data_IF_327915161240
#
_entry.id   IF_327915161240
#
_cell.length_a   1.000
_cell.length_b   1.000
_cell.length_c   1.000
_cell.angle_alpha   90.00
_cell.angle_beta   90.00
_cell.angle_gamma   90.00
#
_symmetry.space_group_name_H-M   'P 1'
#
loop_
_entity.id
_entity.type
_entity.pdbx_description
1 polymer ?
#
# COMPACT_ATOMS: atom_id res chain seq x y z
N UNK A 1 55.09 37.03 -9.97
CA UNK A 1 55.06 35.47 -9.58
C UNK A 1 54.29 35.33 -8.55
N UNK A 2 53.89 36.20 -7.47
CA UNK A 2 52.38 36.24 -6.40
C UNK A 2 51.93 36.34 -7.26
N UNK A 3 51.11 37.49 -7.62
CA UNK A 3 49.85 37.68 -8.33
C UNK A 3 49.09 36.56 -8.97
N UNK A 4 49.42 35.59 -10.04
CA UNK A 4 49.00 34.61 -10.48
C UNK A 4 48.58 33.12 -9.51
N UNK A 5 49.56 33.69 -8.76
CA UNK A 5 49.29 32.20 -7.63
C UNK A 5 47.76 32.58 -6.77
N UNK A 6 47.75 33.99 -6.13
CA UNK A 6 46.98 34.61 -5.23
C UNK A 6 45.53 34.22 -6.05
N UNK A 7 45.85 34.83 -7.16
CA UNK A 7 44.45 34.54 -8.03
C UNK A 7 43.57 33.32 -8.85
N UNK A 8 44.90 32.05 -8.69
CA UNK A 8 44.38 31.23 -8.88
C UNK A 8 43.91 30.66 -7.80
N UNK A 9 44.36 30.85 -6.66
CA UNK A 9 43.52 30.71 -5.05
C UNK A 9 42.61 31.29 -4.89
N UNK A 10 42.30 32.61 -5.19
CA UNK A 10 40.74 32.87 -4.98
C UNK A 10 39.83 32.04 -6.16
N UNK A 11 39.84 31.95 -7.26
CA UNK A 11 39.22 30.56 -8.09
C UNK A 11 38.83 29.68 -7.04
N UNK A 12 39.93 28.70 -7.07
CA UNK A 12 39.32 27.25 -5.97
C UNK A 12 38.99 27.91 -4.74
N UNK A 13 39.16 28.88 -3.99
CA UNK A 13 38.31 29.16 -2.76
C UNK A 13 37.09 29.34 -2.92
N UNK A 14 36.63 29.91 -4.58
CA UNK A 14 35.19 30.40 -5.08
C UNK A 14 34.29 29.11 -5.38
N UNK A 15 35.31 28.26 -5.99
CA UNK A 15 34.76 26.72 -6.21
C UNK A 15 34.25 25.80 -5.03
N UNK A 16 35.22 25.98 -4.01
CA UNK A 16 34.96 25.26 -2.86
C UNK A 16 33.94 26.18 -2.19
N UNK A 17 33.29 27.36 -2.14
CA UNK A 17 32.28 27.85 -2.15
C UNK A 17 31.22 27.35 -2.28
N UNK A 18 30.90 26.96 -3.27
CA UNK A 18 30.02 26.70 -4.52
C UNK A 18 29.64 25.51 -4.45
N UNK A 19 30.06 24.20 -3.21
CA UNK A 19 30.17 23.10 -2.94
C UNK A 19 28.90 22.83 -1.90
N UNK A 20 28.98 24.08 -0.85
CA UNK A 20 27.87 24.05 0.18
C UNK A 20 26.23 24.24 -0.84
N UNK A 21 26.24 24.98 -1.56
CA UNK A 21 25.38 25.10 -2.27
C UNK A 21 24.75 24.17 -3.65
N UNK A 22 25.85 23.11 -3.91
CA UNK A 22 25.41 22.06 -4.68
C UNK A 22 24.44 21.09 -3.98
N UNK A 23 25.61 21.08 -2.71
CA UNK A 23 24.79 19.77 -1.96
C UNK A 23 23.52 20.27 -1.44
N UNK A 24 23.29 21.06 -1.24
CA UNK A 24 21.81 21.59 -0.68
C UNK A 24 20.45 21.42 -1.60
N UNK A 25 21.00 22.44 -2.79
CA UNK A 25 20.44 21.40 -4.29
C UNK A 25 20.20 20.18 -4.43
N UNK A 26 21.33 19.23 -3.99
CA UNK A 26 21.01 17.93 -4.45
C UNK A 26 20.81 17.52 -3.21
N UNK A 27 20.51 17.87 -2.09
CA UNK A 27 19.48 17.22 -1.04
C UNK A 27 17.66 17.26 -1.07
N UNK A 28 17.55 18.70 -1.72
CA UNK A 28 16.07 18.64 -2.57
C UNK A 28 15.75 17.46 -3.37
N UNK A 29 16.86 16.77 -4.76
CA UNK A 29 16.04 16.52 -5.13
C UNK A 29 15.84 14.85 -4.41
N UNK A 30 17.54 14.54 -3.81
CA UNK A 30 17.01 13.35 -2.56
C UNK A 30 15.88 13.12 -1.71
N UNK A 31 15.11 14.27 -1.36
CA UNK A 31 13.90 14.43 -0.50
C UNK A 31 12.47 14.21 -1.55
N UNK A 32 12.56 14.85 -2.69
CA UNK A 32 11.42 14.38 -3.40
C UNK A 32 11.87 12.93 -3.94
N UNK A 33 12.68 12.19 -3.85
CA UNK A 33 12.55 10.94 -4.37
C UNK A 33 12.00 10.36 -2.82
N UNK A 34 13.13 10.75 -2.12
CA UNK A 34 12.08 10.15 -0.55
C UNK A 34 11.07 9.87 -0.59
N UNK A 35 10.30 10.32 -1.02
CA UNK A 35 8.86 11.10 -0.91
C UNK A 35 8.00 10.08 -1.56
N UNK A 36 8.36 9.33 -2.70
CA UNK A 36 7.74 8.08 -3.01
C UNK A 36 8.71 6.87 -2.60
N UNK A 37 9.10 6.47 -1.91
CA UNK A 37 9.46 5.52 -1.07
C UNK A 37 7.84 5.36 0.25
N UNK A 38 7.43 6.63 1.14
CA UNK A 38 6.40 6.80 1.94
C UNK A 38 5.25 6.52 1.08
N UNK A 39 4.96 6.96 -0.15
CA UNK A 39 3.92 6.58 -0.97
C UNK A 39 3.92 4.69 -1.62
N UNK A 40 4.83 4.41 -1.25
CA UNK A 40 4.78 2.38 -1.50
C UNK A 40 4.16 2.18 -0.27
N UNK A 41 4.57 2.77 1.11
CA UNK A 41 4.14 2.19 1.80
C UNK A 41 2.89 2.26 2.38
N UNK A 42 2.03 3.69 1.65
CA UNK A 42 1.15 3.99 1.35
C UNK A 42 0.52 3.03 0.17
N UNK A 43 0.56 2.46 -0.48
CA UNK A 43 0.05 1.69 -1.45
C UNK A 43 -0.38 0.07 -0.57
N UNK A 44 1.34 -0.22 -0.43
CA UNK A 44 0.97 -1.04 0.87
C UNK A 44 -0.48 -1.30 2.05
N UNK A 45 -0.24 -0.43 2.47
CA UNK A 45 -1.21 -0.01 3.41
C UNK A 45 -2.48 -0.36 3.06
N UNK A 46 -2.75 0.24 1.49
CA UNK A 46 -3.94 -0.40 0.64
C UNK A 46 -4.09 -1.74 0.18
N UNK A 47 -3.48 -2.36 0.12
CA UNK A 47 -3.04 -3.61 -0.44
C UNK A 47 -3.75 -4.41 1.41
N UNK A 48 -2.94 -4.09 2.39
CA UNK A 48 -3.49 -4.84 3.68
C UNK A 48 -5.14 -4.05 4.11
N UNK A 49 -5.30 -3.73 3.72
CA UNK A 49 -6.60 -2.66 3.96
C UNK A 49 -7.96 -3.76 2.91
N UNK A 50 -7.41 -3.86 1.84
CA UNK A 50 -7.93 -4.86 0.95
C UNK A 50 -8.40 -6.31 1.52
N UNK A 51 -6.95 -6.73 1.82
CA UNK A 51 -6.71 -8.52 2.27
C UNK A 51 -7.63 -8.60 3.71
N UNK A 52 -7.72 -7.50 4.22
CA UNK A 52 -8.40 -8.02 5.47
C UNK A 52 -10.71 -7.40 5.11
N UNK A 53 -10.56 -6.57 4.19
CA UNK A 53 -11.99 -6.91 4.14
C UNK A 53 -12.31 -7.78 2.89
N UNK A 54 -11.63 -8.31 2.34
CA UNK A 54 -11.45 -9.91 1.58
C UNK A 54 -11.79 -11.18 2.97
N UNK A 55 -10.70 -11.01 3.79
CA UNK A 55 -10.90 -12.00 5.07
C UNK A 55 -12.24 -11.97 5.34
N UNK A 56 -12.50 -10.73 5.85
CA UNK A 56 -14.19 -10.39 6.96
C UNK A 56 -15.50 -10.95 5.71
N UNK A 57 -15.39 -11.20 4.27
CA UNK A 57 -15.95 -11.09 3.42
C UNK A 57 -16.18 -12.64 3.45
N UNK A 58 -14.88 -13.16 3.13
CA UNK A 58 -14.91 -15.10 3.44
C UNK A 58 -15.02 -15.59 4.52
N UNK A 59 -15.04 -14.85 5.84
CA UNK A 59 -15.40 -15.53 7.00
C UNK A 59 -17.29 -15.56 6.97
N UNK A 60 -17.90 -14.44 7.05
CA UNK A 60 -19.31 -13.91 6.69
C UNK A 60 -19.69 -15.40 5.89
N UNK A 61 -19.10 -15.69 4.60
CA UNK A 61 -19.77 -16.67 3.06
C UNK A 61 -19.84 -18.16 4.29
N UNK A 62 -18.03 -18.72 5.05
CA UNK A 62 -18.49 -19.60 5.52
C UNK A 62 -18.96 -19.71 6.53
N UNK A 63 -19.39 -18.62 7.70
CA UNK A 63 -20.60 -18.43 8.36
C UNK A 63 -21.74 -18.77 7.88
N UNK A 64 -22.19 -18.35 6.75
CA UNK A 64 -23.83 -18.57 6.28
C UNK A 64 -23.63 -20.56 5.71
N UNK A 65 -22.60 -20.74 4.91
CA UNK A 65 -22.19 -21.98 4.68
C UNK A 65 -23.00 -22.95 5.93
N UNK A 66 -22.15 -22.93 7.29
CA UNK A 66 -22.06 -23.50 8.23
C UNK A 66 -23.58 -23.34 8.58
N UNK A 67 -24.77 -22.44 8.60
CA UNK A 67 -25.62 -22.54 9.43
C UNK A 67 -27.00 -23.04 7.91
N UNK A 68 -26.72 -22.55 7.09
CA UNK A 68 -27.69 -23.53 5.60
C UNK A 68 -27.13 -25.16 5.84
N UNK A 69 -26.04 -25.55 6.63
CA UNK A 69 -25.61 -27.06 6.67
C UNK A 69 -26.56 -27.45 7.57
N UNK A 70 -26.26 -26.86 8.68
CA UNK A 70 -27.04 -26.89 10.03
C UNK A 70 -28.89 -26.95 9.74
N UNK A 71 -29.33 -25.91 8.88
CA UNK A 71 -30.68 -25.91 8.60
C UNK A 71 -30.74 -27.53 7.68
N UNK A 72 -30.22 -28.01 7.06
CA UNK A 72 -30.71 -28.92 6.36
C UNK A 72 -30.48 -30.35 7.24
N UNK A 73 -29.39 -30.38 7.76
CA UNK A 73 -29.17 -31.57 8.96
C UNK A 73 -30.25 -31.35 9.69
N UNK A 74 -30.62 -30.34 10.60
CA UNK A 74 -32.00 -30.34 11.09
C UNK A 74 -33.47 -30.30 10.45
N UNK A 75 -33.44 -29.96 9.33
CA UNK A 75 -34.33 -30.47 8.31
C UNK A 75 -34.55 -31.67 8.27
N UNK A 76 -33.68 -32.55 7.56
CA UNK A 76 -33.81 -34.00 7.48
C UNK A 76 -33.65 -34.80 8.18
N UNK A 77 -33.07 -34.40 9.74
CA UNK A 77 -33.42 -35.13 11.10
C UNK A 77 -32.21 -35.79 11.12
N UNK A 78 -31.05 -35.68 10.00
CA UNK A 78 -29.68 -36.34 9.97
C UNK A 78 -28.74 -36.04 10.71
N UNK A 79 -28.76 -36.60 11.95
CA UNK A 79 -28.48 -35.71 12.85
C UNK A 79 -26.89 -37.66 12.25
N UNK A 80 -25.95 -37.23 12.04
CA UNK A 80 -25.05 -38.27 11.83
C UNK A 80 -25.19 -39.31 12.64
N UNK A 81 -25.00 -40.52 12.57
CA UNK A 81 -25.27 -41.72 13.47
C UNK A 81 -24.03 -42.02 14.76
N UNK A 82 -23.14 -41.45 14.27
CA UNK A 82 -21.31 -41.28 14.75
C UNK A 82 -21.22 -40.16 15.24
N UNK A 83 -21.93 -39.09 15.70
CA UNK A 83 -21.57 -37.53 16.62
C UNK A 83 -22.25 -37.90 18.02
N UNK A 84 -21.76 -37.26 18.84
CA UNK A 84 -22.23 -37.11 20.70
C UNK A 84 -23.33 -36.89 20.48
N UNK A 85 -24.11 -35.84 19.46
CA UNK A 85 -25.22 -35.58 19.60
C UNK A 85 -26.22 -36.73 19.75
N UNK A 86 -25.65 -37.96 18.51
CA UNK A 86 -27.16 -38.93 18.67
C UNK A 86 -26.96 -39.80 19.66
N UNK A 87 -25.69 -39.82 20.51
CA UNK A 87 -26.22 -40.79 21.83
C UNK A 87 -26.90 -39.92 22.46
N UNK A 88 -26.64 -38.57 22.75
CA UNK A 88 -27.54 -37.67 23.91
C UNK A 88 -29.18 -37.81 23.83
N UNK A 89 -29.59 -37.89 21.99
CA UNK A 89 -31.12 -38.04 22.23
C UNK A 89 -31.50 -39.28 22.32
N UNK A 90 -30.58 -40.27 22.59
CA UNK A 90 -31.42 -41.78 23.40
C UNK A 90 -31.17 -41.42 24.71
N UNK A 91 -30.37 -40.78 25.10
CA UNK A 91 -30.03 -40.47 26.88
C UNK A 91 -30.86 -39.52 27.32
N UNK A 92 -31.40 -38.33 26.74
CA UNK A 92 -32.39 -36.88 27.38
C UNK A 92 -33.57 -36.81 26.57
N UNK A 93 -34.51 -38.24 25.53
CA UNK A 93 -35.61 -37.85 24.76
C UNK A 93 -35.61 -37.25 23.63
N UNK A 94 -36.24 -37.74 22.68
CA UNK A 94 -36.73 -36.85 21.58
C UNK A 94 -36.96 -35.55 21.82
N UNK A 95 -36.61 -34.44 21.15
CA UNK A 95 -37.10 -33.23 21.18
C UNK A 95 -38.40 -33.03 20.40
N UNK A 96 -39.05 -32.27 21.44
CA UNK A 96 -40.67 -32.10 20.55
C UNK A 96 -40.70 -31.71 19.29
N UNK A 97 -41.62 -32.20 18.64
CA UNK A 97 -42.00 -31.13 17.43
C UNK A 97 -41.77 -30.14 17.41
N UNK A 98 -42.45 -29.29 18.45
CA UNK A 98 -42.71 -28.00 18.26
C UNK A 98 -41.37 -27.14 18.77
N UNK A 99 -39.87 -27.47 19.69
CA UNK A 99 -39.47 -27.03 19.98
C UNK A 99 -37.91 -27.30 18.61
N UNK A 100 -38.41 -28.56 17.97
CA UNK A 100 -37.45 -28.47 16.37
C UNK A 100 -37.90 -27.21 15.69
N UNK A 101 -39.39 -27.35 15.75
CA UNK A 101 -39.46 -26.29 14.51
C UNK A 101 -39.14 -24.39 14.96
N UNK A 102 -39.30 -24.57 16.44
CA UNK A 102 -38.72 -23.58 16.75
C UNK A 102 -37.30 -23.30 16.43
N UNK A 103 -36.64 -23.91 16.44
CA UNK A 103 -35.55 -24.13 16.45
C UNK A 103 -35.28 -24.09 14.59
N UNK A 104 -35.81 -24.59 13.76
CA UNK A 104 -35.42 -24.14 12.47
C UNK A 104 -36.42 -23.00 12.23
N UNK A 105 -37.56 -22.22 12.82
CA UNK A 105 -37.55 -21.20 12.47
C UNK A 105 -36.12 -20.08 12.80
N UNK A 106 -35.53 -19.94 13.80
CA UNK A 106 -34.45 -19.48 14.75
C UNK A 106 -33.31 -19.19 13.34
N UNK A 107 -33.10 -20.53 13.17
CA UNK A 107 -31.81 -20.51 12.17
C UNK A 107 -32.37 -20.19 10.57
N UNK A 108 -33.74 -20.04 9.92
CA UNK A 108 -33.90 -19.11 8.95
C UNK A 108 -33.95 -18.01 9.32
N UNK A 109 -34.28 -17.04 9.61
CA UNK A 109 -33.72 -16.38 10.59
C UNK A 109 -32.22 -15.73 10.41
N UNK A 110 -31.77 -16.53 10.74
CA UNK A 110 -30.06 -16.19 11.01
C UNK A 110 -29.62 -16.25 9.84
N UNK A 111 -29.69 -17.58 8.63
CA UNK A 111 -29.41 -17.60 7.45
C UNK A 111 -29.69 -16.29 6.34
N UNK A 112 -30.98 -15.89 6.79
CA UNK A 112 -31.53 -14.63 6.38
C UNK A 112 -30.92 -13.57 6.29
N UNK A 113 -30.52 -12.84 8.12
CA UNK A 113 -29.56 -11.95 8.36
C UNK A 113 -28.37 -12.01 7.94
N UNK A 114 -27.78 -13.48 7.71
CA UNK A 114 -26.30 -14.05 7.09
C UNK A 114 -26.42 -13.29 5.64
N UNK A 115 -27.39 -13.63 5.02
CA UNK A 115 -27.62 -13.51 3.81
C UNK A 115 -27.56 -11.63 3.49
N UNK A 116 -27.92 -11.23 4.09
CA UNK A 116 -27.98 -9.63 3.95
C UNK A 116 -26.69 -9.37 4.26
N UNK A 117 -26.14 -9.53 5.97
CA UNK A 117 -24.73 -9.40 6.13
C UNK A 117 -23.51 -9.62 5.24
N UNK A 118 -23.33 -11.13 4.58
CA UNK A 118 -22.69 -11.43 3.32
C UNK A 118 -22.78 -10.50 1.74
N UNK A 119 -23.71 -9.88 1.78
CA UNK A 119 -24.63 -8.88 0.90
C UNK A 119 -23.56 -7.36 0.69
N UNK A 120 -23.79 -7.00 1.98
CA UNK A 120 -23.55 -5.96 2.41
C UNK A 120 -21.72 -6.33 2.44
N UNK A 121 -21.45 -6.91 2.92
CA UNK A 121 -19.89 -7.07 2.73
C UNK A 121 -19.50 -7.29 1.83
N UNK A 122 -19.82 -8.48 0.57
CA UNK A 122 -19.36 -8.38 -1.05
C UNK A 122 -19.39 -6.64 -2.04
N UNK A 123 -20.59 -5.82 -0.85
CA UNK A 123 -20.44 -4.68 -1.45
C UNK A 123 -19.92 -3.71 -1.43
N UNK A 124 -19.52 -3.70 0.08
CA UNK A 124 -18.14 -3.11 0.68
C UNK A 124 -16.97 -3.38 -0.03
N UNK A 125 -16.60 -4.51 0.27
CA UNK A 125 -15.43 -5.41 -0.87
C UNK A 125 -15.32 -4.22 -2.15
N UNK A 126 -16.32 -4.60 -3.40
CA UNK A 126 -16.02 -3.89 -4.67
C UNK A 126 -16.17 -2.50 -4.55
N UNK A 127 -16.69 -1.99 -3.49
CA UNK A 127 -16.64 -0.46 -3.88
C UNK A 127 -14.89 -0.20 -3.28
N UNK A 128 -14.72 -0.92 -2.09
CA UNK A 128 -13.28 -0.17 -1.61
C UNK A 128 -12.13 -1.02 -3.25
N UNK A 129 -12.39 -2.15 -3.82
CA UNK A 129 -11.41 -2.45 -4.74
C UNK A 129 -11.64 -1.19 -5.96
N UNK A 130 -12.77 -1.19 -6.41
CA UNK A 130 -13.03 0.16 -7.22
C UNK A 130 -12.09 1.53 -7.25
N UNK A 131 -12.23 1.97 -5.55
CA UNK A 131 -12.19 3.30 -5.08
C UNK A 131 -10.61 2.91 -4.74
N UNK A 132 -10.13 2.29 -4.80
CA UNK A 132 -8.08 1.62 -4.07
C UNK A 132 -7.85 1.74 -5.71
N UNK A 133 -8.22 0.66 -6.65
CA UNK A 133 -7.89 1.04 -8.19
C UNK A 133 -7.59 2.06 -8.82
N UNK A 134 -8.78 3.45 -8.44
CA UNK A 134 -8.36 4.32 -9.18
C UNK A 134 -7.16 4.80 -8.79
N UNK A 135 -7.51 5.16 -7.24
CA UNK A 135 -5.92 5.81 -6.68
C UNK A 135 -4.98 5.19 -7.11
N UNK A 136 -5.07 3.87 -7.81
CA UNK A 136 -3.26 3.44 -7.12
C UNK A 136 -3.31 3.54 -9.33
N UNK A 137 -4.30 3.68 -9.99
CA UNK A 137 -4.32 4.10 -11.29
C UNK A 137 -3.52 5.63 -11.57
N UNK A 138 -4.46 6.54 -10.86
CA UNK A 138 -3.93 8.07 -10.71
C UNK A 138 -2.06 7.90 -9.79
N UNK A 139 -1.50 7.08 -9.01
CA UNK A 139 -0.34 7.21 -8.29
C UNK A 139 0.61 6.51 -9.50
N UNK A 140 0.47 5.85 -10.62
CA UNK A 140 1.19 5.07 -11.40
C UNK A 140 1.54 6.06 -12.67
N UNK A 141 0.52 7.22 -12.78
CA UNK A 141 0.49 8.08 -13.73
C UNK A 141 1.52 9.20 -13.60
N UNK A 142 1.13 9.67 -11.82
CA UNK A 142 1.82 10.75 -11.33
C UNK A 142 3.41 10.43 -11.00
N UNK A 143 3.47 9.43 -10.49
CA UNK A 143 4.74 8.92 -10.28
C UNK A 143 5.63 8.29 -11.37
N UNK A 144 5.45 8.16 -12.84
CA UNK A 144 6.19 8.42 -13.16
C UNK A 144 6.35 9.45 -14.36
N UNK A 145 5.49 10.65 -14.28
CA UNK A 145 5.63 12.11 -14.23
C UNK A 145 6.73 12.46 -13.60
N UNK A 146 6.13 12.55 -12.15
CA UNK A 146 7.20 13.39 -11.34
C UNK A 146 8.80 12.52 -11.06
N UNK A 147 8.85 11.59 -11.24
CA UNK A 147 10.38 10.99 -11.26
C UNK A 147 11.10 11.68 -12.55
N UNK A 148 10.40 11.81 -13.43
CA UNK A 148 11.61 11.60 -15.28
C UNK A 148 11.14 13.08 -14.32
N UNK A 149 10.72 14.37 -13.97
CA UNK A 149 10.74 15.71 -13.87
C UNK A 149 11.99 15.32 -13.04
N UNK A 150 11.80 15.19 -11.84
CA UNK A 150 13.13 15.18 -10.87
C UNK A 150 14.00 14.73 -11.40
N UNK A 151 14.36 13.70 -11.84
CA UNK A 151 15.68 13.06 -12.27
C UNK A 151 16.44 13.74 -13.92
N UNK A 152 15.02 14.55 -14.91
CA UNK A 152 15.88 15.33 -15.12
C UNK A 152 16.10 16.47 -15.38
N UNK A 153 15.68 17.13 -13.58
CA UNK A 153 16.01 18.60 -13.21
C UNK A 153 17.08 18.57 -12.96
N UNK A 154 17.49 16.96 -11.67
CA UNK A 154 19.08 17.00 -11.50
C UNK A 154 19.60 16.49 -12.15
N UNK A 155 19.84 15.79 -13.25
CA UNK A 155 20.86 15.91 -14.36
C UNK A 155 21.08 17.31 -15.19
N UNK A 156 20.02 18.17 -15.49
CA UNK A 156 20.51 19.68 -15.59
C UNK A 156 21.34 20.31 -14.30
N UNK A 157 21.17 19.87 -13.39
CA UNK A 157 21.96 20.59 -12.55
C UNK A 157 23.20 20.26 -11.85
N UNK A 158 23.53 18.96 -12.88
CA UNK A 158 24.75 18.08 -12.83
C UNK A 158 25.48 18.47 -14.09
N UNK A 159 24.97 18.88 -14.55
CA UNK A 159 25.14 19.35 -16.08
C UNK A 159 25.80 21.12 -15.62
N UNK A 160 25.15 21.78 -15.53
CA UNK A 160 25.34 23.30 -15.09
C UNK A 160 26.39 23.64 -14.06
N UNK A 161 26.29 22.46 -12.91
CA UNK A 161 27.93 22.33 -12.19
C UNK A 161 29.02 21.97 -12.66
N UNK A 162 29.03 20.99 -13.02
CA UNK A 162 30.24 20.36 -14.27
C UNK A 162 30.40 21.68 -15.41
N UNK A 163 29.68 22.41 -16.12
CA UNK A 163 30.23 23.83 -16.85
C UNK A 163 31.01 24.56 -15.90
N UNK A 164 29.84 24.70 -14.82
CA UNK A 164 31.07 26.25 -13.65
C UNK A 164 32.39 25.25 -12.90
N UNK A 165 32.14 24.18 -12.74
CA UNK A 165 33.63 23.62 -12.27
C UNK A 165 34.94 23.43 -13.53
N UNK A 166 34.03 23.16 -14.83
CA UNK A 166 35.32 23.50 -16.10
C UNK A 166 35.52 25.05 -15.97
N UNK A 167 34.69 25.95 -16.09
CA UNK A 167 35.20 27.27 -16.24
C UNK A 167 36.14 27.83 -15.05
N UNK A 168 36.03 27.44 -13.78
CA UNK A 168 37.07 27.90 -12.76
C UNK A 168 38.78 27.43 -13.00
N UNK A 169 38.45 25.74 -13.52
CA UNK A 169 39.80 25.11 -13.94
C UNK A 169 39.91 25.43 -14.76
N UNK A 170 39.38 26.08 -16.17
CA UNK A 170 40.66 26.94 -17.31
C UNK A 170 40.57 28.09 -16.62
N UNK A 171 40.11 28.68 -15.58
CA UNK A 171 40.38 30.27 -15.23
C UNK A 171 42.22 30.13 -14.20
N UNK A 172 41.84 28.58 -13.37
CA UNK A 172 43.10 28.41 -12.60
C UNK A 172 44.15 28.14 -13.67
N UNK A 173 43.77 27.29 -14.60
CA UNK A 173 45.42 27.10 -15.62
C UNK A 173 45.58 28.26 -15.70
N UNK A 174 44.81 29.23 -16.67
CA UNK A 174 44.66 30.29 -17.28
C UNK A 174 45.87 31.19 -16.72
N UNK A 175 45.81 31.41 -15.26
CA UNK A 175 46.73 32.05 -14.24
C UNK A 175 48.03 31.70 -14.23
N UNK A 176 48.18 29.88 -13.95
CA UNK A 176 49.01 29.60 -13.83
C UNK A 176 49.99 29.66 -15.31
N UNK A 177 49.60 29.47 -16.57
CA UNK A 177 50.30 29.57 -17.61
C UNK A 177 50.62 30.91 -18.23
N UNK A 178 50.12 32.55 -17.40
CA UNK A 178 50.66 33.65 -16.78
C UNK A 178 51.64 33.70 -16.28
N UNK A 179 52.13 32.84 -15.26
CA UNK A 179 53.14 33.03 -14.28
C UNK A 179 54.43 32.76 -14.95
#
# INVERSE_FOLDING_TARGET
MGDGLQSAGHHMDTYAAQIDDILEEEEHYADQLKEYLFYTDAVRSVCKKHELIQYELEMAAQELVSKKQQREELATGTVRVFSLKGMTSKLFGTESQEQRESRLAALEQSIQEGEETLKEKNTECKEFVQMAWEDIERFKEQKDKDLREALISYAIMQISTCKKGIQVWSNAKDCFNKM
#
